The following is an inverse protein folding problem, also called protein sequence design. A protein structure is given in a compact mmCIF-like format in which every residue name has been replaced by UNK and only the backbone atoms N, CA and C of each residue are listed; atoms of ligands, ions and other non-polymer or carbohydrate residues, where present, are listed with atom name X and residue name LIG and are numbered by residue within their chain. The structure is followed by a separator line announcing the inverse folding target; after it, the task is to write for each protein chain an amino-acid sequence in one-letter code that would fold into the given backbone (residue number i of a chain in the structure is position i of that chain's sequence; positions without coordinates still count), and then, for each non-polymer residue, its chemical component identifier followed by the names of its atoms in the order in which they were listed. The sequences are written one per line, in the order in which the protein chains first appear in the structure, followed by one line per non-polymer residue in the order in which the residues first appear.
data_IF_500553096805
#
_entry.id   IF_500553096805
#
_cell.length_a   1.000
_cell.length_b   1.000
_cell.length_c   1.000
_cell.angle_alpha   90.00
_cell.angle_beta   90.00
_cell.angle_gamma   90.00
#
_symmetry.space_group_name_H-M   'P 1'
#
loop_
_entity.id
_entity.type
_entity.pdbx_description
1 polymer ?
#
# COMPACT_ATOMS: atom_id res chain seq x y z
N UNK A 1 25.02 -1.19 8.73
CA UNK A 1 26.07 0.22 8.62
C UNK A 1 25.51 1.06 7.02
N UNK A 2 26.35 0.20 5.95
CA UNK A 2 25.94 1.15 4.85
C UNK A 2 24.70 0.86 4.34
N UNK A 3 23.82 0.27 4.41
CA UNK A 3 22.49 -0.21 4.19
C UNK A 3 21.66 0.98 5.49
N UNK A 4 22.10 1.51 5.85
CA UNK A 4 21.07 2.26 7.29
C UNK A 4 21.27 4.10 6.57
N UNK A 5 22.06 4.14 5.62
CA UNK A 5 22.25 5.60 4.71
C UNK A 5 21.70 5.74 4.61
N UNK A 6 20.22 6.91 4.28
CA UNK A 6 19.42 7.23 3.22
C UNK A 6 19.92 7.97 2.34
N UNK A 7 19.10 8.12 1.35
CA UNK A 7 19.85 8.61 0.13
C UNK A 7 19.86 10.27 0.16
N UNK A 8 21.14 10.46 -0.86
CA UNK A 8 21.33 12.09 -0.46
C UNK A 8 20.92 12.66 -1.09
N UNK A 9 19.52 13.70 -0.84
CA UNK A 9 19.07 15.14 -1.29
C UNK A 9 19.41 15.38 -2.76
N UNK A 10 18.82 15.57 -3.54
CA UNK A 10 19.23 16.48 -4.85
C UNK A 10 19.17 17.68 -4.52
N UNK A 11 20.48 18.69 -4.72
CA UNK A 11 20.58 19.97 -4.85
C UNK A 11 18.99 20.92 -4.82
N UNK A 12 18.15 20.52 -5.48
CA UNK A 12 16.97 21.14 -6.14
C UNK A 12 16.09 21.30 -4.69
N UNK A 13 16.31 20.06 -3.83
CA UNK A 13 15.22 19.94 -2.66
C UNK A 13 15.29 20.78 -1.86
N UNK A 14 14.48 21.92 -1.27
CA UNK A 14 14.10 22.88 -0.32
C UNK A 14 14.59 21.90 1.18
N UNK A 15 15.66 23.19 1.63
CA UNK A 15 16.07 22.33 3.34
C UNK A 15 14.51 22.80 3.82
N UNK A 16 14.30 21.73 4.80
CA UNK A 16 12.91 21.98 5.79
C UNK A 16 13.15 20.20 7.07
N UNK A 17 12.54 20.83 8.63
CA UNK A 17 12.77 20.10 9.20
C UNK A 17 11.84 18.67 9.41
N UNK A 18 10.44 19.27 9.11
CA UNK A 18 9.80 18.83 8.76
C UNK A 18 8.17 18.76 7.72
N UNK A 19 7.15 18.16 7.66
CA UNK A 19 6.41 18.23 6.47
C UNK A 19 6.00 19.61 6.65
N UNK A 20 5.62 20.58 7.42
CA UNK A 20 5.68 21.88 7.11
C UNK A 20 6.15 22.90 6.98
N UNK A 21 7.60 22.20 6.45
CA UNK A 21 8.23 23.08 5.48
C UNK A 21 8.08 22.85 4.24
N UNK A 22 7.38 22.01 3.77
CA UNK A 22 6.81 21.74 2.31
C UNK A 22 6.58 22.72 1.55
N UNK A 23 7.00 22.76 0.56
CA UNK A 23 6.42 23.81 -0.74
C UNK A 23 5.34 23.01 -1.97
N UNK A 24 4.24 24.42 -1.78
CA UNK A 24 3.19 23.81 -2.46
C UNK A 24 3.94 24.34 -4.24
N UNK A 25 4.31 23.82 -5.08
CA UNK A 25 5.01 23.74 -6.20
C UNK A 25 3.52 24.36 -7.36
N UNK A 26 2.75 23.53 -7.45
CA UNK A 26 1.37 23.57 -7.78
C UNK A 26 -0.05 22.96 -7.46
N UNK A 27 -1.20 24.30 -8.25
CA UNK A 27 -3.08 23.50 -7.49
C UNK A 27 -3.22 23.36 -8.97
N UNK A 28 -3.72 22.51 -9.05
CA UNK A 28 -4.93 22.27 -10.28
C UNK A 28 -6.34 22.02 -9.58
N UNK A 29 -7.32 23.62 -10.30
CA UNK A 29 -8.84 23.01 -9.84
C UNK A 29 -9.15 23.76 -8.73
N UNK A 30 -10.57 24.26 -8.42
CA UNK A 30 -11.16 24.63 -6.83
C UNK A 30 -11.70 23.92 -6.12
N UNK A 31 -11.10 23.40 -4.80
CA UNK A 31 -12.31 23.04 -4.06
C UNK A 31 -13.44 22.73 -3.76
N UNK A 32 -14.12 21.61 -4.27
CA UNK A 32 -15.38 22.06 -4.14
C UNK A 32 -16.06 22.93 -2.81
N UNK A 33 -17.60 23.97 -3.19
CA UNK A 33 -17.99 24.57 -2.05
C UNK A 33 -19.52 23.54 -2.09
N UNK A 34 -19.54 22.92 -0.60
CA UNK A 34 -21.08 22.60 -0.66
C UNK A 34 -22.13 23.68 0.24
N UNK A 35 -22.96 23.55 -0.55
CA UNK A 35 -24.34 24.32 0.49
C UNK A 35 -24.45 23.56 1.75
N UNK A 36 -24.38 22.34 1.73
CA UNK A 36 -24.51 21.65 2.63
C UNK A 36 -23.37 21.74 3.96
N UNK A 37 -23.79 20.62 4.92
CA UNK A 37 -22.53 19.73 5.72
C UNK A 37 -22.10 18.49 5.06
N UNK A 38 -20.97 18.93 4.44
CA UNK A 38 -20.14 17.80 4.29
C UNK A 38 -19.75 16.59 4.99
N UNK A 39 -20.40 15.59 4.38
CA UNK A 39 -20.26 14.16 5.35
C UNK A 39 -18.44 13.28 5.34
N UNK A 40 -17.57 12.90 6.18
CA UNK A 40 -16.77 12.29 5.56
C UNK A 40 -16.83 11.22 4.99
N UNK A 41 -15.81 10.50 4.47
CA UNK A 41 -16.28 9.41 3.64
C UNK A 41 -16.90 8.08 4.69
N UNK A 42 -16.57 8.01 6.12
CA UNK A 42 -16.62 6.76 6.58
C UNK A 42 -18.35 6.99 6.98
N UNK A 43 -19.03 7.81 7.19
CA UNK A 43 -20.22 8.56 7.28
C UNK A 43 -20.98 8.09 6.19
N UNK A 44 -20.57 8.57 5.18
CA UNK A 44 -21.55 8.39 3.82
C UNK A 44 -21.01 6.71 3.42
N UNK A 45 -19.85 5.79 3.70
CA UNK A 45 -20.04 4.60 3.58
C UNK A 45 -21.25 3.53 4.48
N UNK A 46 -21.31 4.10 5.84
CA UNK A 46 -22.14 3.65 6.47
C UNK A 46 -23.65 3.74 6.13
N UNK A 47 -24.07 4.98 5.72
CA UNK A 47 -25.55 5.36 5.39
C UNK A 47 -25.69 4.99 4.00
N UNK A 48 -25.00 4.68 3.27
CA UNK A 48 -25.23 3.92 2.23
C UNK A 48 -24.89 2.50 1.71
N UNK A 49 -24.40 1.80 2.88
CA UNK A 49 -24.30 0.18 3.20
C UNK A 49 -23.57 -0.10 2.32
N UNK A 50 -22.10 1.05 1.36
CA UNK A 50 -21.30 0.45 0.81
C UNK A 50 -20.01 -0.21 1.65
N UNK A 51 -19.98 -0.26 3.01
CA UNK A 51 -18.65 -0.62 3.84
C UNK A 51 -19.12 -0.97 5.15
N UNK A 52 -19.14 -2.38 5.33
CA UNK A 52 -19.11 -2.87 6.57
C UNK A 52 -17.83 -3.41 7.62
N UNK A 53 -17.57 -2.26 8.28
CA UNK A 53 -16.47 -2.22 9.24
C UNK A 53 -16.68 -2.79 10.18
N UNK A 54 -18.01 -3.26 10.95
CA UNK A 54 -17.65 -4.07 12.26
C UNK A 54 -17.54 -5.91 12.10
N UNK A 55 -17.69 -6.06 10.31
CA UNK A 55 -17.18 -7.19 10.02
C UNK A 55 -16.36 -7.48 9.63
N UNK A 56 -16.05 -6.47 8.94
CA UNK A 56 -14.12 -6.16 8.93
C UNK A 56 -13.48 -6.38 9.88
N UNK A 57 -13.56 -5.57 11.15
CA UNK A 57 -12.71 -5.68 12.15
C UNK A 57 -13.28 -6.96 12.71
N UNK A 58 -13.99 -7.51 13.07
CA UNK A 58 -14.11 -9.40 13.65
C UNK A 58 -13.22 -10.27 12.44
N UNK A 59 -13.07 -9.85 11.40
CA UNK A 59 -12.52 -11.32 10.49
C UNK A 59 -10.94 -10.66 10.62
N UNK A 60 -10.81 -9.84 10.36
CA UNK A 60 -9.28 -9.42 10.41
C UNK A 60 -8.73 -8.24 11.20
N UNK A 61 -9.38 -7.67 12.16
CA UNK A 61 -8.58 -7.38 13.42
C UNK A 61 -8.75 -5.42 12.90
N UNK A 62 -7.82 -4.46 13.79
CA UNK A 62 -7.63 -3.71 13.56
C UNK A 62 -7.33 -2.75 12.23
N UNK A 63 -8.33 -1.80 11.29
CA UNK A 63 -8.17 -1.46 10.22
C UNK A 63 -8.99 -2.44 9.23
N UNK A 64 -9.61 -3.46 9.71
CA UNK A 64 -10.35 -4.28 8.81
C UNK A 64 -11.71 -3.73 8.40
N UNK A 65 -11.98 -3.62 6.64
CA UNK A 65 -13.56 -3.78 6.39
C UNK A 65 -13.68 -4.47 5.26
N UNK A 66 -15.16 -4.47 4.89
CA UNK A 66 -15.50 -5.12 3.38
C UNK A 66 -15.97 -3.83 2.80
N UNK A 67 -15.56 -3.77 1.42
CA UNK A 67 -16.45 -2.80 0.81
C UNK A 67 -17.36 -3.37 0.55
N UNK A 68 -18.80 -3.17 -0.07
CA UNK A 68 -20.12 -3.19 -0.09
C UNK A 68 -20.96 -2.49 -1.85
N UNK A 69 -21.23 -3.77 -2.28
CA UNK A 69 -22.16 -2.68 -3.43
C UNK A 69 -21.71 -2.11 -4.33
N UNK A 70 -21.82 -1.16 -4.68
CA UNK A 70 -21.70 0.07 -5.55
C UNK A 70 -19.86 0.49 -5.17
N UNK A 71 -19.37 0.55 -3.49
CA UNK A 71 -18.03 1.01 -3.78
C UNK A 71 -17.37 -0.07 -4.07
N UNK A 72 -17.71 -1.58 -3.94
CA UNK A 72 -16.90 -2.64 -4.54
C UNK A 72 -16.91 -2.69 -5.81
N UNK A 73 -18.15 -1.91 -6.69
CA UNK A 73 -17.74 -2.35 -8.35
C UNK A 73 -17.10 -0.86 -8.32
N UNK A 74 -17.29 0.41 -7.53
CA UNK A 74 -16.43 1.51 -8.39
C UNK A 74 -14.68 1.49 -8.05
N UNK A 75 -14.31 0.72 -6.42
CA UNK A 75 -13.16 0.24 -6.40
C UNK A 75 -12.41 -0.30 -7.81
N UNK A 76 -12.80 -1.45 -8.23
CA UNK A 76 -12.65 -1.98 -9.75
C UNK A 76 -12.72 -1.52 -10.60
N UNK A 77 -13.58 -0.37 -10.94
CA UNK A 77 -13.62 0.58 -11.99
C UNK A 77 -12.40 1.06 -11.88
N UNK A 78 -12.05 1.75 -10.73
CA UNK A 78 -10.89 2.41 -10.45
C UNK A 78 -9.29 1.77 -10.88
N UNK A 79 -9.40 1.05 -10.69
CA UNK A 79 -8.33 0.02 -10.92
C UNK A 79 -7.75 0.18 -12.26
N UNK A 80 -9.21 -0.54 -13.02
CA UNK A 80 -9.15 -0.43 -14.68
C UNK A 80 -8.97 0.69 -15.48
N UNK A 81 -9.84 1.87 -14.61
CA UNK A 81 -9.87 3.34 -15.57
C UNK A 81 -7.94 3.73 -15.21
N UNK A 82 -7.19 3.59 -14.34
CA UNK A 82 -6.00 3.59 -13.63
C UNK A 82 -4.73 2.67 -14.57
N UNK A 83 -5.13 1.20 -14.82
CA UNK A 83 -4.81 0.37 -16.31
C UNK A 83 -5.01 0.57 -17.77
N UNK A 84 -5.88 1.31 -17.76
CA UNK A 84 -6.22 1.32 -18.89
C UNK A 84 -5.66 2.91 -19.58
N UNK A 85 -5.28 4.09 -18.61
CA UNK A 85 -4.58 5.11 -19.07
C UNK A 85 -3.16 4.74 -18.72
N UNK A 86 -2.29 4.30 -17.91
CA UNK A 86 -1.24 3.87 -18.00
C UNK A 86 -1.01 2.69 -19.37
N UNK A 87 -1.36 1.82 -19.70
CA UNK A 87 -1.43 0.95 -20.90
C UNK A 87 -1.35 1.87 -22.10
N UNK A 88 -2.50 3.31 -22.80
CA UNK A 88 -2.10 4.19 -23.41
C UNK A 88 -0.97 4.43 -23.13
N UNK A 89 -0.27 5.08 -22.25
CA UNK A 89 0.52 5.82 -22.30
C UNK A 89 2.49 4.75 -22.57
N UNK A 90 1.63 3.79 -22.69
CA UNK A 90 3.14 2.66 -23.54
C UNK A 90 3.31 1.78 -22.13
N UNK A 91 3.24 2.12 -21.05
CA UNK A 91 3.51 1.31 -19.84
C UNK A 91 2.41 -0.46 -20.20
N UNK A 92 3.88 -1.60 -19.25
CA UNK A 92 3.38 -2.59 -19.59
C UNK A 92 2.61 -3.23 -18.61
N UNK A 93 1.96 -3.40 -17.89
CA UNK A 93 0.53 -4.02 -16.69
C UNK A 93 1.30 -5.28 -16.35
N UNK A 94 1.52 -5.08 -15.29
CA UNK A 94 2.39 -6.47 -14.42
C UNK A 94 1.61 -7.03 -13.01
N UNK A 95 1.06 -8.42 -13.59
CA UNK A 95 0.82 -9.05 -11.98
C UNK A 95 2.01 -9.41 -11.21
N UNK A 96 2.06 -8.71 -10.45
CA UNK A 96 3.56 -9.21 -9.51
C UNK A 96 3.18 -10.20 -8.05
N UNK A 97 3.91 -11.05 -7.80
CA UNK A 97 3.97 -11.63 -6.55
C UNK A 97 3.66 -11.07 -5.38
N UNK A 98 2.75 -10.99 -4.64
CA UNK A 98 2.38 -10.04 -3.18
C UNK A 98 3.55 -10.70 -2.14
N UNK A 99 3.71 -12.17 -2.34
CA UNK A 99 4.73 -12.26 -1.36
C UNK A 99 5.83 -12.43 -2.21
N UNK A 100 7.17 -12.18 -1.67
CA UNK A 100 7.87 -12.00 -1.84
C UNK A 100 9.34 -12.37 -0.91
N UNK A 101 10.67 -12.52 -1.28
CA UNK A 101 12.06 -12.97 -0.52
C UNK A 101 12.25 -11.92 0.19
N UNK A 102 12.94 -11.96 1.26
CA UNK A 102 14.02 -11.08 2.17
C UNK A 102 14.74 -10.10 1.00
N UNK A 103 15.63 -10.51 0.74
CA UNK A 103 16.26 -10.23 -0.39
C UNK A 103 15.86 -8.94 -1.45
N UNK A 104 14.39 -8.89 -2.02
CA UNK A 104 13.87 -8.50 -2.72
C UNK A 104 13.65 -6.58 -1.89
N UNK A 105 13.48 -6.58 -0.54
CA UNK A 105 13.40 -5.76 0.35
C UNK A 105 14.34 -4.91 0.52
N UNK A 106 15.43 -5.30 0.61
CA UNK A 106 16.96 -4.64 0.75
C UNK A 106 17.27 -4.34 -0.35
N UNK A 107 17.24 -5.07 -1.70
CA UNK A 107 17.02 -4.56 -3.15
C UNK A 107 16.55 -3.41 -3.32
N UNK A 108 15.15 -2.58 -2.52
CA UNK A 108 14.55 -1.33 -2.95
C UNK A 108 14.79 -0.72 -1.79
N UNK A 109 15.71 -0.89 -0.79
CA UNK A 109 15.86 -0.15 0.21
C UNK A 109 15.43 -0.14 1.57
N UNK A 110 13.75 -0.91 1.41
CA UNK A 110 13.20 -1.38 2.64
C UNK A 110 13.16 -1.51 3.66
N UNK A 111 14.49 -2.62 3.52
CA UNK A 111 15.45 -2.97 4.66
C UNK A 111 16.20 -2.85 4.58
N UNK A 112 17.01 -2.56 6.07
CA UNK A 112 16.23 -2.91 7.77
C UNK A 112 15.46 -2.02 8.26
N UNK A 113 15.19 -0.78 7.70
CA UNK A 113 14.36 0.44 8.56
C UNK A 113 12.87 -0.08 8.55
N UNK A 114 12.60 -0.14 7.90
CA UNK A 114 10.51 -0.50 7.63
C UNK A 114 10.44 -2.58 7.81
N UNK A 115 11.61 -2.70 8.87
CA UNK A 115 11.15 -3.89 9.41
C UNK A 115 9.65 -4.48 10.36
N UNK A 116 9.58 -3.53 10.85
CA UNK A 116 8.42 -3.31 11.62
C UNK A 116 6.80 -3.07 11.14
N UNK A 117 7.34 -3.22 9.63
CA UNK A 117 5.99 -2.73 8.92
C UNK A 117 5.91 -3.43 7.90
N UNK A 118 6.67 -5.02 7.64
CA UNK A 118 6.14 -6.25 7.06
C UNK A 118 5.63 -6.92 7.99
N UNK A 119 4.59 -7.90 7.52
CA UNK A 119 4.18 -8.96 7.57
C UNK A 119 4.88 -10.16 7.13
N UNK A 120 6.02 -10.90 8.18
CA UNK A 120 6.65 -11.92 8.21
C UNK A 120 5.80 -13.39 8.02
N UNK A 121 5.63 -13.73 6.77
CA UNK A 121 5.40 -15.28 6.64
C UNK A 121 5.71 -16.36 7.80
N UNK A 122 5.28 -17.42 8.61
CA UNK A 122 6.01 -18.32 9.06
C UNK A 122 6.30 -19.21 7.94
N UNK A 123 7.54 -19.59 8.01
CA UNK A 123 7.87 -21.14 7.63
C UNK A 123 7.23 -21.95 7.90
N UNK A 124 6.21 -23.15 6.97
CA UNK A 124 6.29 -24.16 7.32
C UNK A 124 7.55 -25.19 7.49
N UNK A 125 7.45 -25.87 8.83
CA UNK A 125 8.43 -27.17 9.06
C UNK A 125 7.69 -28.23 8.03
N UNK A 126 7.77 -28.41 7.21
CA UNK A 126 7.14 -29.62 6.60
C UNK A 126 8.86 -30.65 6.90
N UNK A 127 8.12 -31.51 7.77
CA UNK A 127 8.62 -32.92 7.91
C UNK A 127 9.01 -33.92 7.52
N UNK A 128 9.45 -33.72 5.66
CA UNK A 128 9.72 -34.00 4.82
C UNK A 128 11.19 -33.71 4.20
N UNK A 129 11.55 -32.91 4.65
CA UNK A 129 12.88 -32.14 4.07
C UNK A 129 14.08 -32.73 4.70
N UNK A 130 14.48 -33.54 5.06
CA UNK A 130 15.52 -34.16 5.77
C UNK A 130 16.54 -34.63 4.92
N UNK A 131 16.48 -34.48 3.49
CA UNK A 131 17.21 -35.38 2.38
C UNK A 131 17.87 -33.72 1.41
N UNK A 132 17.07 -32.78 1.15
CA UNK A 132 17.60 -31.80 0.24
C UNK A 132 18.30 -30.73 0.87
N UNK A 133 19.44 -30.61 0.71
CA UNK A 133 20.55 -29.18 1.21
C UNK A 133 19.97 -27.98 0.38
N UNK A 134 18.52 -27.43 0.40
CA UNK A 134 17.84 -26.62 -0.31
C UNK A 134 17.23 -25.02 1.27
N UNK A 135 18.61 -24.21 1.36
CA UNK A 135 17.96 -23.17 2.66
C UNK A 135 17.12 -22.39 1.68
N UNK A 136 16.01 -22.63 2.47
CA UNK A 136 14.44 -21.78 2.92
C UNK A 136 15.17 -20.46 3.68
N UNK A 137 14.48 -19.79 2.90
CA UNK A 137 14.69 -18.19 3.12
C UNK A 137 12.97 -17.37 4.04
N UNK A 138 12.88 -16.62 4.54
CA UNK A 138 11.61 -16.31 5.16
C UNK A 138 11.16 -15.20 3.95
N UNK A 139 9.41 -15.63 4.03
CA UNK A 139 9.07 -14.53 2.84
C UNK A 139 7.91 -13.76 3.89
N UNK A 140 8.05 -12.44 3.33
CA UNK A 140 7.38 -11.52 3.18
C UNK A 140 6.09 -10.61 2.42
N UNK A 141 5.15 -10.28 3.01
CA UNK A 141 4.01 -9.84 2.23
C UNK A 141 3.97 -8.62 1.89
N UNK A 142 4.04 -7.91 0.68
CA UNK A 142 3.58 -6.74 0.82
C UNK A 142 2.08 -6.22 0.88
N UNK A 143 1.52 -5.38 1.08
CA UNK A 143 0.33 -4.96 1.63
C UNK A 143 -0.25 -4.72 2.81
#
# INVERSE_FOLDING_TARGET
MIYEVPNIPDPSVPEGESDKDNQEIRKWGEPTTFDFEAKDHISLMKELDLADFERGAKVAGFRGYFLKNDAALLSMALWQFVYDNFSQAGYQPVLAPSLVRMENFIGTGWLPQGREEIYKTQAKRSRQLRQRHQRRFPVARIF
#
